data_IF_202271828885
#
_entry.id   IF_202271828885
#
_cell.length_a   1.000
_cell.length_b   1.000
_cell.length_c   1.000
_cell.angle_alpha   90.00
_cell.angle_beta   90.00
_cell.angle_gamma   90.00
#
_symmetry.space_group_name_H-M   'P 1'
#
loop_
_entity.id
_entity.type
_entity.pdbx_description
1 polymer ?
#
# COMPACT_ATOMS: atom_id res chain seq x y z
N UNK A 1 12.54 -16.74 -4.38
CA UNK A 1 13.12 -17.95 -5.33
C UNK A 1 14.57 -17.72 -5.07
N UNK A 2 15.53 -17.06 -5.50
CA UNK A 2 16.81 -16.50 -6.09
C UNK A 2 18.03 -17.50 -4.64
N UNK A 3 17.31 -17.26 -3.54
CA UNK A 3 18.06 -17.69 -2.15
C UNK A 3 18.02 -19.56 -1.94
N UNK A 4 16.47 -19.69 -2.50
CA UNK A 4 16.63 -21.32 -3.09
C UNK A 4 17.90 -21.57 -3.79
N UNK A 5 17.99 -20.93 -5.09
CA UNK A 5 19.01 -21.43 -6.14
C UNK A 5 19.74 -21.26 -5.42
N UNK A 6 20.33 -20.21 -4.74
CA UNK A 6 22.14 -20.16 -4.70
C UNK A 6 22.40 -21.39 -2.99
N UNK A 7 21.29 -21.43 -2.05
CA UNK A 7 21.39 -22.59 -1.11
C UNK A 7 21.28 -24.05 -2.28
N UNK A 8 21.17 -23.84 -3.54
CA UNK A 8 21.24 -25.72 -4.19
C UNK A 8 22.56 -25.41 -5.25
N UNK A 9 23.38 -24.27 -4.76
CA UNK A 9 24.68 -24.50 -5.70
C UNK A 9 24.58 -24.27 -6.82
N UNK A 10 23.37 -23.70 -7.87
CA UNK A 10 22.86 -23.16 -8.81
C UNK A 10 23.35 -22.19 -9.29
N UNK A 11 24.10 -21.99 -10.35
CA UNK A 11 24.44 -20.76 -10.53
C UNK A 11 23.16 -19.76 -11.09
N UNK A 12 23.20 -18.57 -11.00
CA UNK A 12 22.12 -17.62 -11.16
C UNK A 12 22.34 -16.71 -11.83
N UNK A 13 21.76 -16.51 -13.24
CA UNK A 13 22.12 -14.86 -13.75
C UNK A 13 20.14 -14.48 -13.61
N UNK A 14 20.14 -13.15 -12.80
CA UNK A 14 18.62 -12.34 -13.01
C UNK A 14 18.74 -11.80 -13.76
N UNK A 15 17.98 -11.54 -14.72
CA UNK A 15 17.02 -10.80 -15.44
C UNK A 15 15.95 -9.63 -14.95
N UNK A 16 16.25 -8.20 -14.34
CA UNK A 16 15.79 -7.50 -13.83
C UNK A 16 14.49 -6.59 -14.54
N UNK A 17 13.59 -6.36 -14.66
CA UNK A 17 12.17 -5.82 -15.31
C UNK A 17 12.19 -4.97 -14.25
N UNK A 18 12.61 -3.37 -14.78
CA UNK A 18 11.82 -2.17 -13.79
C UNK A 18 11.91 -1.25 -14.78
N UNK A 19 10.91 -0.20 -14.52
CA UNK A 19 10.68 1.34 -14.63
C UNK A 19 11.29 2.06 -14.38
N UNK A 20 12.69 1.46 -13.44
CA UNK A 20 13.46 2.59 -12.88
C UNK A 20 14.87 1.93 -12.10
N UNK A 21 15.94 2.62 -11.75
CA UNK A 21 16.60 1.88 -10.54
C UNK A 21 15.32 1.70 -9.14
N UNK A 22 16.18 0.24 -8.49
CA UNK A 22 15.52 -0.21 -7.03
C UNK A 22 16.69 -0.60 -6.39
N UNK A 23 16.32 -0.53 -5.10
CA UNK A 23 17.42 -0.96 -3.90
C UNK A 23 17.19 -2.46 -3.96
N UNK A 24 18.07 -2.81 -4.66
CA UNK A 24 17.78 -4.80 -4.92
C UNK A 24 19.31 -5.17 -4.30
N UNK A 25 19.85 -4.57 -3.26
CA UNK A 25 21.33 -5.10 -2.61
C UNK A 25 20.67 -6.64 -1.89
N UNK A 26 19.68 -7.05 -1.70
CA UNK A 26 19.49 -8.53 -1.35
C UNK A 26 19.50 -9.46 -2.70
N UNK A 27 18.85 -9.16 -3.50
CA UNK A 27 18.64 -9.80 -5.20
C UNK A 27 19.88 -9.93 -5.73
N UNK A 28 20.87 -8.84 -5.53
CA UNK A 28 22.00 -8.68 -5.98
C UNK A 28 22.73 -9.94 -5.52
N UNK A 29 23.31 -9.76 -3.73
CA UNK A 29 23.81 -10.92 -2.74
C UNK A 29 23.14 -12.06 -3.58
N UNK A 30 21.95 -12.19 -4.05
CA UNK A 30 22.02 -13.79 -4.43
C UNK A 30 22.03 -14.26 -5.58
N UNK A 31 22.52 -13.65 -6.51
CA UNK A 31 22.52 -13.71 -8.18
C UNK A 31 24.41 -13.26 -8.06
N UNK A 32 24.86 -14.53 -9.28
CA UNK A 32 26.14 -14.56 -9.78
C UNK A 32 26.14 -13.86 -10.68
N UNK A 33 25.10 -13.10 -11.67
CA UNK A 33 25.35 -11.85 -12.52
C UNK A 33 24.04 -11.23 -12.52
N UNK A 34 23.53 -10.23 -12.70
CA UNK A 34 22.22 -9.30 -12.62
C UNK A 34 22.93 -7.99 -13.77
N UNK A 35 21.27 -8.14 -14.35
CA UNK A 35 21.06 -7.40 -15.73
C UNK A 35 19.80 -6.62 -15.50
N UNK A 36 19.93 -5.57 -15.39
CA UNK A 36 18.77 -3.90 -15.39
C UNK A 36 18.42 -4.08 -16.85
N UNK A 37 17.47 -4.78 -16.93
CA UNK A 37 16.69 -5.10 -18.59
C UNK A 37 15.33 -4.33 -19.21
N UNK A 38 14.82 -3.50 -18.03
CA UNK A 38 14.32 -2.42 -17.98
C UNK A 38 12.89 -2.53 -17.92
N UNK A 39 12.35 -2.01 -19.00
CA UNK A 39 10.89 -2.41 -19.93
C UNK A 39 11.02 -2.31 -21.56
N UNK A 40 11.86 -4.05 -21.54
CA UNK A 40 11.90 -4.07 -23.26
C UNK A 40 11.22 -4.12 -23.96
N UNK A 41 10.22 -3.92 -23.96
CA UNK A 41 8.92 -4.13 -25.29
C UNK A 41 8.68 -5.47 -25.57
N UNK A 42 8.22 -5.73 -26.41
CA UNK A 42 7.48 -6.78 -27.49
C UNK A 42 8.92 -7.95 -27.55
N UNK A 43 10.11 -7.02 -28.17
CA UNK A 43 11.08 -7.80 -28.58
C UNK A 43 12.27 -8.35 -27.18
N UNK A 44 11.28 -9.10 -26.54
CA UNK A 44 12.16 -9.68 -25.39
C UNK A 44 13.38 -11.29 -26.19
N UNK A 45 13.17 -11.33 -27.12
CA UNK A 45 14.26 -12.16 -28.10
C UNK A 45 15.71 -11.42 -27.39
N UNK A 46 16.15 -10.25 -27.60
CA UNK A 46 17.21 -9.18 -27.53
C UNK A 46 17.68 -9.44 -26.47
N UNK A 47 16.88 -9.90 -25.69
CA UNK A 47 17.84 -10.05 -24.03
C UNK A 47 18.64 -11.79 -23.92
N UNK A 48 18.39 -12.33 -24.79
CA UNK A 48 18.83 -13.72 -24.86
C UNK A 48 20.29 -13.61 -26.34
N UNK A 49 20.26 -12.70 -27.26
CA UNK A 49 21.03 -12.35 -28.19
C UNK A 49 22.37 -11.69 -27.51
N UNK A 50 21.85 -11.08 -26.31
CA UNK A 50 23.07 -10.96 -25.19
C UNK A 50 23.47 -12.03 -24.37
N UNK A 51 23.03 -12.75 -23.76
CA UNK A 51 22.96 -13.50 -22.69
C UNK A 51 23.51 -14.82 -23.29
N UNK A 52 22.80 -14.86 -24.19
CA UNK A 52 23.25 -16.57 -24.89
C UNK A 52 24.19 -16.46 -26.02
N UNK A 53 25.36 -17.62 -25.55
CA UNK A 53 26.58 -17.80 -26.27
C UNK A 53 26.06 -18.27 -27.93
N UNK A 54 26.76 -18.47 -28.82
CA UNK A 54 26.41 -18.96 -30.19
C UNK A 54 26.97 -20.34 -29.68
N UNK A 55 26.92 -21.30 -31.07
CA UNK A 55 27.41 -22.85 -30.82
C UNK A 55 28.33 -23.21 -30.57
N UNK A 56 29.48 -22.42 -30.01
CA UNK A 56 31.00 -22.35 -29.85
C UNK A 56 31.07 -21.76 -28.35
N UNK A 57 29.70 -21.51 -27.63
CA UNK A 57 30.17 -20.65 -26.60
C UNK A 57 30.51 -19.64 -26.22
N UNK A 58 30.93 -18.61 -27.15
CA UNK A 58 31.11 -17.69 -28.01
C UNK A 58 29.83 -15.63 -27.50
N UNK A 59 30.32 -14.99 -26.74
CA UNK A 59 29.10 -14.29 -27.01
C UNK A 59 28.82 -13.73 -28.43
N UNK A 60 27.76 -13.30 -28.83
CA UNK A 60 27.04 -13.05 -29.94
C UNK A 60 27.34 -11.53 -30.04
N UNK A 61 26.56 -10.79 -28.91
CA UNK A 61 26.62 -9.46 -28.48
C UNK A 61 27.40 -9.28 -27.44
N UNK A 62 27.74 -8.03 -26.91
CA UNK A 62 28.30 -7.56 -25.74
C UNK A 62 27.51 -6.41 -25.14
N UNK A 63 27.73 -6.30 -24.27
CA UNK A 63 26.47 -5.12 -23.27
C UNK A 63 27.24 -3.94 -23.61
N UNK A 64 26.58 -2.98 -24.20
CA UNK A 64 26.72 -1.44 -24.59
C UNK A 64 26.22 -0.80 -23.81
N UNK A 65 24.87 -1.28 -23.07
CA UNK A 65 23.92 -0.17 -22.28
C UNK A 65 24.90 0.46 -20.73
N UNK A 66 24.82 1.94 -20.68
CA UNK A 66 25.14 2.19 -19.36
C UNK A 66 23.93 2.63 -18.78
N UNK A 67 24.03 3.34 -17.56
CA UNK A 67 23.03 3.50 -16.72
C UNK A 67 23.00 4.88 -16.99
N UNK A 68 21.80 5.50 -17.40
CA UNK A 68 21.52 6.96 -17.42
C UNK A 68 20.83 7.10 -15.96
N UNK A 69 20.53 6.44 -15.04
CA UNK A 69 19.74 6.95 -13.85
C UNK A 69 20.89 6.29 -12.80
N UNK A 70 21.18 7.14 -11.98
CA UNK A 70 22.06 6.05 -10.45
C UNK A 70 21.54 5.18 -9.91
N UNK A 71 22.28 4.10 -9.90
CA UNK A 71 21.34 3.31 -9.03
C UNK A 71 21.60 3.36 -7.64
N UNK A 72 20.60 3.38 -6.54
CA UNK A 72 20.32 3.05 -5.48
C UNK A 72 21.08 2.68 -4.33
N UNK A 73 22.07 2.91 -3.48
CA UNK A 73 22.42 2.28 -2.17
C UNK A 73 21.81 1.77 -1.82
N UNK A 74 20.77 2.72 -1.23
CA UNK A 74 19.68 2.21 0.18
C UNK A 74 18.41 2.21 -0.56
N UNK A 75 17.01 2.17 0.33
CA UNK A 75 15.63 1.97 0.29
C UNK A 75 15.00 3.33 0.36
N UNK A 76 16.14 4.35 1.28
CA UNK A 76 15.41 5.59 1.50
C UNK A 76 15.05 6.98 0.82
N UNK A 77 15.33 6.31 -0.63
CA UNK A 77 14.26 7.11 -1.73
C UNK A 77 14.94 8.72 -2.27
N UNK A 78 16.34 9.16 -1.75
CA UNK A 78 15.96 10.42 -1.30
C UNK A 78 16.84 10.66 -3.14
N UNK A 79 16.82 12.24 -3.53
CA UNK A 79 17.18 12.45 -4.47
C UNK A 79 18.61 11.97 -4.90
N UNK A 80 19.21 11.40 -5.77
CA UNK A 80 20.28 10.30 -6.60
C UNK A 80 20.65 11.17 -7.70
N UNK A 81 21.15 12.32 -7.78
CA UNK A 81 21.33 12.50 -9.26
C UNK A 81 22.78 13.17 -9.68
N UNK A 82 23.43 12.92 -10.37
CA UNK A 82 24.55 12.90 -10.90
C UNK A 82 25.40 14.34 -10.53
N UNK A 83 26.04 15.27 -9.92
CA UNK A 83 26.78 16.19 -9.74
C UNK A 83 26.25 17.21 -8.07
N UNK A 84 25.10 16.08 -8.02
CA UNK A 84 24.55 16.93 -6.62
C UNK A 84 25.91 16.77 -5.55
N UNK A 85 25.72 17.54 -4.55
CA UNK A 85 26.48 17.27 -3.15
C UNK A 85 26.58 16.37 -2.65
N UNK A 86 27.35 15.81 -2.23
CA UNK A 86 27.02 14.06 -2.04
C UNK A 86 26.62 12.71 -2.43
N UNK A 87 26.54 13.15 -3.97
CA UNK A 87 26.41 12.18 -4.65
C UNK A 87 27.18 10.38 -4.15
N UNK A 88 26.38 9.59 -4.14
CA UNK A 88 27.57 8.21 -3.25
C UNK A 88 26.09 6.96 -3.41
N UNK A 89 26.21 6.58 -4.60
CA UNK A 89 25.36 5.52 -5.23
C UNK A 89 25.75 4.26 -5.66
N UNK A 90 24.91 3.16 -5.39
CA UNK A 90 25.64 2.15 -5.46
C UNK A 90 26.27 1.92 -6.71
N UNK A 91 25.72 2.52 -8.09
CA UNK A 91 26.46 2.13 -8.88
C UNK A 91 25.86 3.31 -9.98
N UNK A 92 27.26 4.34 -10.50
CA UNK A 92 27.00 5.47 -10.67
C UNK A 92 26.46 5.56 -12.19
N UNK A 93 25.86 7.01 -12.35
CA UNK A 93 25.37 7.19 -13.66
C UNK A 93 26.79 6.60 -14.58
N UNK A 94 26.30 6.35 -16.17
CA UNK A 94 26.91 5.74 -16.89
C UNK A 94 28.25 4.45 -16.39
N UNK A 95 27.65 4.19 -15.66
CA UNK A 95 28.26 2.34 -15.19
C UNK A 95 27.47 1.89 -16.11
N UNK A 96 28.23 0.62 -15.95
CA UNK A 96 27.77 -0.83 -16.90
C UNK A 96 29.33 -1.78 -17.84
N UNK A 97 29.03 -3.24 -17.14
CA UNK A 97 30.02 -3.68 -17.33
C UNK A 97 29.88 -4.34 -18.43
N UNK A 98 30.63 -5.18 -19.46
CA UNK A 98 30.40 -5.49 -20.20
C UNK A 98 31.39 -7.04 -20.30
N UNK A 99 30.98 -7.64 -21.56
CA UNK A 99 32.01 -8.98 -21.62
C UNK A 99 33.56 -8.61 -21.22
N UNK A 100 33.88 -8.14 -22.31
CA UNK A 100 35.46 -7.35 -22.54
C UNK A 100 35.73 -6.97 -21.14
N UNK A 101 35.22 -5.90 -20.29
CA UNK A 101 35.67 -5.10 -18.79
C UNK A 101 34.18 -5.68 -17.97
N UNK A 102 34.59 -6.83 -17.17
CA UNK A 102 34.16 -7.13 -16.26
C UNK A 102 34.40 -6.29 -14.78
N UNK A 103 34.08 -6.94 -13.88
CA UNK A 103 34.41 -6.61 -12.44
C UNK A 103 33.47 -7.84 -11.34
N UNK A 104 33.92 -7.97 -10.30
CA UNK A 104 33.14 -8.26 -9.18
C UNK A 104 32.61 -7.49 -8.32
N UNK A 105 31.07 -7.53 -8.16
CA UNK A 105 30.31 -6.98 -7.05
C UNK A 105 30.71 -7.16 -5.81
N UNK A 106 31.08 -6.73 -5.12
CA UNK A 106 31.37 -7.29 -3.40
C UNK A 106 29.50 -7.59 -3.48
N UNK A 107 29.99 -8.20 -2.00
CA UNK A 107 28.26 -8.33 -0.72
C UNK A 107 28.27 -7.11 -0.33
N UNK A 108 26.98 -6.58 -0.62
CA UNK A 108 26.44 -5.22 -0.77
C UNK A 108 25.38 -4.89 0.43
N UNK A 109 25.54 -4.04 1.10
CA UNK A 109 24.30 -3.78 2.67
C UNK A 109 22.96 -3.94 2.17
N UNK A 110 22.69 -5.44 3.17
CA UNK A 110 21.30 -5.55 2.94
C UNK A 110 20.31 -4.78 4.37
N UNK A 111 21.12 -3.58 4.71
CA UNK A 111 20.38 -2.38 5.41
C UNK A 111 20.30 -1.70 4.46
N UNK A 112 18.47 -1.47 4.86
CA UNK A 112 17.73 -0.40 3.39
C UNK A 112 18.00 0.87 3.83
N UNK A 113 18.51 1.32 5.01
CA UNK A 113 18.55 2.95 4.93
C UNK A 113 17.01 3.49 5.27
N UNK A 114 16.39 2.53 5.64
CA UNK A 114 14.83 2.97 5.89
C UNK A 114 14.89 3.26 7.44
N UNK A 115 15.07 3.86 7.57
CA UNK A 115 14.90 4.66 9.61
C UNK A 115 13.67 5.25 9.60
N UNK A 116 12.67 4.15 10.65
CA UNK A 116 11.57 4.90 10.71
C UNK A 116 10.74 4.47 9.72
N UNK A 117 10.13 3.29 9.63
CA UNK A 117 8.82 3.27 8.70
C UNK A 117 8.24 4.64 8.21
N UNK A 118 8.25 4.79 6.98
CA UNK A 118 7.41 6.20 6.79
C UNK A 118 5.95 5.51 7.26
N UNK A 119 5.53 5.34 8.35
CA UNK A 119 4.11 5.21 8.69
C UNK A 119 3.28 5.98 8.04
N UNK A 120 2.43 5.42 7.20
CA UNK A 120 1.68 6.04 5.84
C UNK A 120 0.44 6.35 7.29
N UNK A 121 0.72 7.11 8.12
CA UNK A 121 -0.08 8.06 8.90
C UNK A 121 -1.50 8.45 8.39
N UNK A 122 -1.53 8.96 7.34
CA UNK A 122 -2.11 9.76 7.00
C UNK A 122 -3.14 9.24 5.07
N UNK A 123 -2.10 8.16 5.06
CA UNK A 123 -3.11 6.83 4.17
C UNK A 123 -3.69 5.78 4.11
N UNK A 124 -4.95 5.32 4.24
CA UNK A 124 -5.12 4.14 4.89
C UNK A 124 -6.00 3.65 4.18
N UNK A 125 -6.55 3.70 2.95
CA UNK A 125 -7.09 3.18 1.81
C UNK A 125 -7.39 3.66 0.57
N UNK A 126 -6.56 3.95 -0.52
CA UNK A 126 -6.62 4.39 -1.34
C UNK A 126 -5.97 3.62 -3.12
N UNK A 127 -6.59 4.39 -3.87
CA UNK A 127 -6.56 3.43 -5.00
C UNK A 127 -6.83 2.07 -5.44
N UNK A 128 -7.48 1.39 -4.59
CA UNK A 128 -8.00 0.33 -4.45
C UNK A 128 -7.43 -0.59 -3.13
N UNK A 129 -6.14 0.08 -2.93
CA UNK A 129 -4.88 -0.58 -1.97
C UNK A 129 -5.33 -0.19 -0.39
N UNK A 130 -5.26 -1.25 0.48
CA UNK A 130 -4.40 -0.66 1.92
C UNK A 130 -3.36 -0.27 1.98
N UNK A 131 -3.00 0.57 2.17
CA UNK A 131 -1.40 1.18 2.50
C UNK A 131 -0.72 -0.13 3.39
N UNK A 132 0.59 -0.59 3.40
CA UNK A 132 1.04 -0.86 4.36
C UNK A 132 1.46 -0.28 5.69
N UNK A 133 1.18 -0.24 7.00
CA UNK A 133 1.02 -1.74 7.39
C UNK A 133 -0.48 -1.91 7.61
N UNK A 134 -1.58 -1.19 6.90
CA UNK A 134 -2.48 -1.53 6.70
C UNK A 134 -3.21 -2.54 6.66
N UNK A 135 -4.46 -3.03 6.67
CA UNK A 135 -5.14 -3.87 6.43
C UNK A 135 -6.29 -3.82 6.77
N UNK A 136 -7.46 -4.60 5.69
CA UNK A 136 -8.91 -5.00 6.15
C UNK A 136 -9.38 -6.17 6.86
N UNK A 137 -9.95 -6.05 8.02
CA UNK A 137 -10.46 -7.10 8.37
C UNK A 137 -11.78 -6.79 8.53
N UNK A 138 -12.42 -7.93 8.47
CA UNK A 138 -14.12 -8.29 8.55
C UNK A 138 -14.36 -8.89 10.23
N UNK A 139 -15.00 -8.39 11.06
CA UNK A 139 -16.00 -8.72 12.50
C UNK A 139 -16.84 -8.61 12.35
N UNK A 140 -17.33 -10.37 13.27
CA UNK A 140 -19.03 -10.38 14.37
C UNK A 140 -18.01 -11.40 14.92
N UNK A 141 -19.30 -11.50 15.29
CA UNK A 141 -19.68 -12.88 16.85
C UNK A 141 -18.68 -14.08 16.70
N UNK A 142 -18.48 -14.54 15.08
CA UNK A 142 -17.57 -15.29 15.23
C UNK A 142 -16.13 -15.49 15.05
N UNK A 143 -15.76 -13.74 15.31
CA UNK A 143 -14.12 -13.79 15.36
C UNK A 143 -13.86 -12.91 14.40
N UNK A 144 -12.49 -12.59 13.78
CA UNK A 144 -12.16 -12.11 12.68
C UNK A 144 -11.57 -12.49 11.39
N UNK A 145 -12.15 -12.38 10.04
CA UNK A 145 -11.41 -12.77 9.15
C UNK A 145 -10.86 -11.78 8.47
N UNK A 146 -10.08 -11.91 7.64
CA UNK A 146 -8.62 -10.78 7.05
C UNK A 146 -9.05 -11.37 5.54
N UNK A 147 -9.75 -10.57 4.62
CA UNK A 147 -10.34 -10.74 3.18
C UNK A 147 -8.82 -11.06 2.37
N UNK A 148 -9.09 -11.81 1.65
CA UNK A 148 -7.99 -11.91 0.22
C UNK A 148 -8.03 -11.03 -0.85
N UNK A 149 -6.60 -9.83 -0.88
CA UNK A 149 -6.94 -8.81 -1.68
C UNK A 149 -7.14 -8.97 -2.75
N UNK A 150 -7.85 -8.05 -3.74
CA UNK A 150 -8.34 -8.28 -4.72
C UNK A 150 -9.42 -9.32 -4.40
N UNK A 151 -10.25 -9.44 -4.10
CA UNK A 151 -11.04 -10.33 -4.18
C UNK A 151 -12.56 -10.67 -3.30
N UNK A 152 -12.20 -9.60 -1.80
CA UNK A 152 -13.24 -9.29 -1.17
C UNK A 152 -12.91 -10.34 -0.47
N UNK A 153 -13.95 -10.65 0.69
CA UNK A 153 -14.31 -11.63 1.53
C UNK A 153 -15.72 -10.99 2.56
N UNK A 154 -15.89 -12.56 3.71
CA UNK A 154 -17.04 -12.60 4.42
C UNK A 154 -16.44 -12.81 5.85
N UNK A 155 -17.13 -11.68 6.41
CA UNK A 155 -16.96 -12.23 8.37
C UNK A 155 -17.12 -14.04 8.55
N UNK A 156 -17.15 -14.30 9.57
CA UNK A 156 -17.08 -15.65 9.97
C UNK A 156 -18.17 -16.00 10.20
N UNK A 157 -19.47 -15.42 10.57
CA UNK A 157 -20.62 -15.92 10.16
C UNK A 157 -21.52 -14.85 9.27
N UNK A 158 -21.07 -14.09 8.53
CA UNK A 158 -21.32 -13.62 7.76
C UNK A 158 -22.36 -12.10 7.56
N UNK A 159 -21.85 -11.76 8.82
CA UNK A 159 -23.01 -10.51 9.37
C UNK A 159 -22.44 -9.15 8.53
N UNK A 160 -20.85 -9.30 7.93
CA UNK A 160 -20.44 -8.14 6.92
C UNK A 160 -19.79 -9.25 5.77
N UNK A 161 -19.95 -8.51 4.88
CA UNK A 161 -19.37 -9.21 3.55
C UNK A 161 -18.74 -7.71 2.76
N UNK A 162 -17.48 -7.68 2.35
CA UNK A 162 -16.51 -6.92 1.61
C UNK A 162 -16.53 -7.16 -0.09
N UNK A 163 -16.74 -6.87 -0.87
CA UNK A 163 -16.75 -6.84 -1.93
C UNK A 163 -16.07 -5.40 -2.68
N UNK A 164 -15.07 -6.07 -3.96
CA UNK A 164 -14.67 -5.21 -4.72
C UNK A 164 -15.26 -4.55 -5.87
N UNK A 165 -15.01 -2.88 -5.99
CA UNK A 165 -16.37 -2.10 -6.82
C UNK A 165 -15.45 -0.84 -7.52
N UNK A 166 -15.97 0.17 -8.28
CA UNK A 166 -15.12 0.77 -8.72
C UNK A 166 -15.86 2.20 -8.27
N UNK A 167 -14.62 3.32 -8.15
CA UNK A 167 -14.89 4.16 -7.88
C UNK A 167 -14.43 5.32 -8.73
N UNK A 168 -12.89 6.28 -8.67
CA UNK A 168 -12.46 7.07 -9.95
C UNK A 168 -11.68 6.36 -10.40
N UNK A 169 -11.18 4.88 -9.99
CA UNK A 169 -10.74 4.26 -11.11
C UNK A 169 -11.28 2.18 -10.66
N UNK A 170 -11.04 1.37 -11.79
CA UNK A 170 -11.30 0.09 -11.77
C UNK A 170 -10.62 -0.71 -10.16
N UNK A 171 -11.69 -1.14 -9.42
CA UNK A 171 -11.58 -1.96 -8.33
C UNK A 171 -10.79 -1.01 -7.48
N UNK A 172 -11.11 0.00 -7.37
CA UNK A 172 -10.64 1.32 -6.21
C UNK A 172 -11.54 1.54 -5.17
N UNK A 173 -12.22 0.68 -4.93
CA UNK A 173 -13.33 1.18 -3.54
C UNK A 173 -13.99 -0.48 -2.88
N UNK A 174 -14.41 -0.20 -1.80
CA UNK A 174 -14.54 -1.61 -1.07
C UNK A 174 -16.12 -1.33 -0.89
N UNK A 175 -17.04 -2.12 -1.30
CA UNK A 175 -18.35 -2.22 -0.67
C UNK A 175 -18.57 -3.10 0.71
N UNK A 176 -19.20 -2.96 1.13
CA UNK A 176 -19.35 -3.33 2.32
C UNK A 176 -21.10 -3.42 2.87
N UNK A 177 -21.51 -4.68 2.75
CA UNK A 177 -22.88 -5.23 3.10
C UNK A 177 -23.30 -6.02 4.55
N UNK A 178 -24.07 -4.80 5.31
CA UNK A 178 -24.23 -5.53 6.54
C UNK A 178 -26.00 -6.34 6.64
N UNK A 179 -25.85 -7.94 6.38
CA UNK A 179 -27.20 -8.16 6.52
C UNK A 179 -28.16 -8.14 7.86
N UNK A 180 -27.67 -7.85 8.77
CA UNK A 180 -28.84 -6.99 9.95
C UNK A 180 -28.98 -8.63 10.58
N UNK A 181 -28.36 -9.81 10.74
CA UNK A 181 -28.49 -11.01 11.30
C UNK A 181 -27.49 -10.80 12.99
N UNK A 182 -27.01 -9.87 12.88
CA UNK A 182 -26.02 -9.81 13.88
C UNK A 182 -24.86 -8.44 13.78
N UNK A 183 -24.18 -8.06 14.88
CA UNK A 183 -23.60 -6.93 14.93
C UNK A 183 -22.05 -7.35 13.59
N UNK A 184 -22.01 -6.22 12.87
CA UNK A 184 -20.81 -6.85 11.93
C UNK A 184 -19.92 -5.29 11.92
N UNK A 185 -18.41 -5.51 11.86
CA UNK A 185 -17.62 -4.37 12.05
C UNK A 185 -16.35 -4.78 10.36
N UNK A 186 -16.69 -3.80 9.82
CA UNK A 186 -15.36 -3.52 8.42
C UNK A 186 -14.52 -2.59 9.17
N UNK A 187 -12.88 -3.03 8.88
CA UNK A 187 -12.13 -1.85 10.16
C UNK A 187 -11.32 -2.05 9.24
N UNK A 188 -10.28 -1.27 9.09
CA UNK A 188 -8.50 -1.08 8.63
C UNK A 188 -8.06 -0.87 9.66
N UNK A 189 -6.89 -2.23 9.82
CA UNK A 189 -6.36 -2.72 11.38
C UNK A 189 -4.85 -2.84 10.61
N UNK A 190 -3.92 -2.02 11.27
CA UNK A 190 -2.14 -2.22 11.20
C UNK A 190 -1.60 -1.80 12.71
N UNK A 191 -0.21 -1.98 12.34
CA UNK A 191 0.52 -1.84 13.93
C UNK A 191 0.13 -0.31 13.83
N UNK A 192 0.58 0.07 15.27
CA UNK A 192 0.06 1.15 16.51
C UNK A 192 0.65 2.58 15.41
N UNK A 193 0.04 3.66 15.69
CA UNK A 193 1.00 4.58 14.84
C UNK A 193 0.11 5.93 16.08
N UNK A 194 1.47 7.08 16.17
CA UNK A 194 0.87 8.23 16.74
C UNK A 194 0.13 9.02 16.22
N UNK A 195 -0.84 9.53 16.12
CA UNK A 195 -2.29 10.42 15.42
C UNK A 195 -1.86 12.03 16.71
N UNK A 196 -1.04 11.92 17.54
CA UNK A 196 -1.24 12.76 18.56
C UNK A 196 -0.99 14.50 17.65
N UNK A 197 -0.10 13.94 16.60
CA UNK A 197 0.42 15.68 16.14
C UNK A 197 -0.70 15.83 15.36
N UNK A 198 -1.28 15.15 14.32
CA UNK A 198 -2.27 15.18 13.25
C UNK A 198 -3.69 15.74 14.04
N UNK A 199 -3.85 15.21 14.93
CA UNK A 199 -5.18 15.53 15.85
C UNK A 199 -4.65 17.25 16.03
N UNK A 200 -3.72 17.45 16.86
CA UNK A 200 -3.35 19.06 17.31
C UNK A 200 -3.24 19.56 16.06
N UNK A 201 -2.69 19.46 14.92
CA UNK A 201 -2.77 20.18 13.98
C UNK A 201 -4.04 20.09 13.01
N UNK A 202 -5.61 19.89 13.86
CA UNK A 202 -6.84 19.72 13.42
C UNK A 202 -6.99 19.02 12.24
N UNK A 203 -6.08 17.79 11.88
CA UNK A 203 -6.37 17.03 10.91
C UNK A 203 -7.71 16.10 11.12
N UNK A 204 -8.59 15.83 9.93
CA UNK A 204 -9.71 14.46 9.86
C UNK A 204 -9.79 13.68 8.81
N UNK A 205 -10.01 12.70 9.58
CA UNK A 205 -10.55 11.54 8.75
C UNK A 205 -11.14 11.52 7.59
N UNK A 206 -10.77 11.29 6.24
CA UNK A 206 -11.68 11.76 5.21
C UNK A 206 -11.54 10.50 4.51
N UNK A 207 -12.96 10.39 4.08
CA UNK A 207 -13.36 9.15 2.92
C UNK A 207 -14.74 9.46 2.06
N UNK A 208 -13.86 9.02 1.10
CA UNK A 208 -15.24 8.96 -0.22
C UNK A 208 -16.37 7.66 0.27
N UNK A 209 -17.91 7.90 0.19
CA UNK A 209 -18.56 6.80 0.03
C UNK A 209 -19.97 7.02 -0.84
N UNK A 210 -20.53 5.99 -1.16
CA UNK A 210 -21.76 5.90 -1.90
C UNK A 210 -22.52 4.67 -0.93
N UNK A 211 -23.95 5.25 -0.66
CA UNK A 211 -24.95 4.62 -0.10
C UNK A 211 -25.78 3.60 -0.87
N UNK A 212 -25.78 2.45 -0.88
CA UNK A 212 -26.36 2.11 -1.91
C UNK A 212 -27.72 1.19 -1.24
N UNK A 213 -27.62 1.29 -0.09
CA UNK A 213 -28.79 0.82 0.71
C UNK A 213 -28.89 1.35 2.15
N UNK A 214 -29.43 2.22 2.60
CA UNK A 214 -30.46 2.98 3.95
C UNK A 214 -29.77 2.00 5.07
N UNK A 215 -29.21 2.34 6.25
CA UNK A 215 -28.93 1.98 7.31
C UNK A 215 -30.84 1.57 7.60
N UNK A 216 -31.18 0.44 8.20
CA UNK A 216 -32.35 -0.41 8.80
C UNK A 216 -32.51 0.56 9.96
N UNK A 217 -31.41 1.03 10.75
CA UNK A 217 -30.41 0.91 11.96
C UNK A 217 -29.67 1.65 12.63
N UNK A 218 -29.14 1.86 13.45
CA UNK A 218 -27.75 2.34 14.06
C UNK A 218 -26.40 1.84 13.31
N UNK A 219 -25.97 3.24 12.50
CA UNK A 219 -24.30 2.94 12.43
C UNK A 219 -23.22 3.57 12.74
N UNK A 220 -22.09 2.97 13.34
CA UNK A 220 -20.84 3.77 14.28
C UNK A 220 -19.98 3.74 13.33
N UNK A 221 -19.47 4.79 13.25
CA UNK A 221 -17.60 4.59 12.94
C UNK A 221 -16.88 4.86 14.44
N UNK A 222 -16.00 4.44 14.02
CA UNK A 222 -15.24 4.80 15.64
C UNK A 222 -13.23 4.50 14.69
N UNK A 223 -12.66 4.99 15.50
CA UNK A 223 -11.21 5.17 15.00
C UNK A 223 -10.65 5.27 17.14
N UNK A 224 -9.69 4.14 16.86
CA UNK A 224 -9.19 3.78 17.74
C UNK A 224 -10.25 3.82 19.63
N UNK A 225 -11.30 3.08 19.17
CA UNK A 225 -12.34 3.07 20.44
C UNK A 225 -13.45 4.60 20.59
N UNK A 226 -13.18 5.27 19.94
CA UNK A 226 -13.85 6.43 19.84
C UNK A 226 -14.75 6.48 19.07
N UNK A 227 -16.25 6.67 19.13
CA UNK A 227 -17.20 6.35 18.49
C UNK A 227 -17.82 7.52 18.08
N UNK A 228 -18.37 7.50 16.94
CA UNK A 228 -19.54 8.95 16.36
C UNK A 228 -20.58 8.10 15.64
N UNK A 229 -21.60 8.79 16.15
CA UNK A 229 -22.93 8.25 14.73
C UNK A 229 -22.76 8.41 13.48
N UNK A 230 -23.22 8.29 12.63
CA UNK A 230 -23.22 8.22 11.34
C UNK A 230 -24.24 8.03 10.37
N UNK A 231 -25.34 7.86 11.74
CA UNK A 231 -26.52 6.92 10.83
C UNK A 231 -27.56 8.70 10.09
N UNK A 232 -27.42 9.72 10.48
CA UNK A 232 -28.26 10.62 10.14
C UNK A 232 -27.61 11.07 8.69
N UNK A 233 -25.91 10.78 8.29
CA UNK A 233 -25.45 11.56 7.45
C UNK A 233 -25.42 10.04 6.18
N UNK A 234 -25.61 9.06 6.78
CA UNK A 234 -25.72 7.76 5.41
C UNK A 234 -27.26 7.94 5.31
N UNK A 235 -28.18 8.56 5.97
CA UNK A 235 -29.83 8.52 5.21
C UNK A 235 -30.08 9.99 4.60
N UNK A 236 -29.21 11.32 5.34
CA UNK A 236 -29.19 12.15 4.12
C UNK A 236 -28.81 12.08 2.90
N UNK A 237 -27.95 10.96 3.07
CA UNK A 237 -27.14 10.95 1.51
C UNK A 237 -27.98 10.85 0.12
N UNK A 238 -27.67 11.24 -0.94
CA UNK A 238 -28.14 10.43 -2.08
C UNK A 238 -27.85 9.34 -2.54
N UNK A 239 -29.16 8.29 -2.70
CA UNK A 239 -28.87 6.94 -2.94
C UNK A 239 -28.01 6.76 -4.61
N UNK A 240 -26.65 5.75 -4.65
CA UNK A 240 -25.83 5.31 -5.39
C UNK A 240 -25.22 6.44 -5.88
N UNK A 241 -24.85 7.80 -4.85
CA UNK A 241 -23.82 8.56 -5.96
C UNK A 241 -22.96 8.65 -4.92
N UNK A 242 -21.53 8.73 -5.33
CA UNK A 242 -20.41 9.02 -4.30
C UNK A 242 -20.41 10.89 -4.09
N UNK A 243 -20.04 10.57 -2.31
CA UNK A 243 -19.67 12.07 -1.92
C UNK A 243 -18.92 11.91 -1.18
N UNK A 244 -18.37 12.89 -0.18
CA UNK A 244 -17.06 13.04 0.71
C UNK A 244 -17.43 13.23 2.17
N UNK A 245 -16.94 12.74 3.08
CA UNK A 245 -17.07 13.32 4.89
C UNK A 245 -15.50 13.60 5.22
N UNK A 246 -15.03 14.59 5.82
CA UNK A 246 -14.25 14.47 6.94
C UNK A 246 -14.64 14.85 8.31
N UNK A 247 -14.29 14.00 9.01
CA UNK A 247 -14.93 14.00 10.55
C UNK A 247 -13.48 14.28 11.24
N UNK A 248 -13.11 15.58 12.22
CA UNK A 248 -12.04 15.55 12.82
C UNK A 248 -11.50 14.88 13.51
N UNK A 249 -10.32 14.71 13.78
CA UNK A 249 -9.86 13.65 14.92
C UNK A 249 -10.16 13.58 16.25
N UNK A 250 -10.61 15.30 16.64
CA UNK A 250 -10.42 16.27 18.12
C UNK A 250 -12.01 15.37 17.86
N UNK A 251 -13.22 14.56 17.11
CA UNK A 251 -14.30 14.44 17.81
C UNK A 251 -14.18 13.07 17.93
N UNK A 252 -13.13 12.20 17.40
CA UNK A 252 -13.21 10.65 18.17
C UNK A 252 -12.43 10.59 19.20
N UNK A 253 -11.40 11.93 19.43
CA UNK A 253 -10.72 12.23 21.07
C UNK A 253 -11.75 12.36 22.10
N UNK A 254 -12.11 13.57 21.29
CA UNK A 254 -13.87 13.61 22.63
C UNK A 254 -14.63 12.83 23.01
N UNK A 255 -14.38 11.86 21.77
CA UNK A 255 -15.67 10.49 22.35
C UNK A 255 -14.76 9.37 22.59
N UNK A 256 -13.10 9.54 23.40
CA UNK A 256 -12.63 8.52 24.07
C UNK A 256 -11.66 7.55 23.22
N UNK A 257 -11.10 8.29 22.02
CA UNK A 257 -10.41 7.66 21.55
C UNK A 257 -8.79 7.84 21.69
N UNK A 258 -8.09 7.15 21.86
CA UNK A 258 -6.44 6.91 22.38
C UNK A 258 -5.36 7.20 21.16
N UNK A 259 -5.60 8.71 21.04
CA UNK A 259 -5.10 8.78 19.64
C UNK A 259 -3.04 8.71 19.48
N UNK A 260 -2.27 8.61 20.91
CA UNK A 260 -0.82 8.24 20.63
C UNK A 260 -0.56 6.76 20.51
N UNK A 261 -1.65 6.02 20.24
CA UNK A 261 -1.32 4.51 19.76
C UNK A 261 -2.48 3.97 18.96
N UNK A 262 -2.48 4.34 17.64
CA UNK A 262 -3.90 3.67 16.61
C UNK A 262 -3.76 2.77 15.98
N UNK A 263 -4.17 2.08 16.06
CA UNK A 263 -4.09 0.41 15.35
C UNK A 263 -4.82 0.43 14.17
N UNK A 264 -6.32 1.16 14.94
CA UNK A 264 -7.64 0.64 14.19
C UNK A 264 -7.97 2.38 13.60
N UNK A 265 -7.59 3.06 12.47
CA UNK A 265 -8.03 4.52 12.45
C UNK A 265 -9.32 4.74 11.55
N UNK A 266 -9.92 3.28 11.08
CA UNK A 266 -11.21 3.67 10.81
C UNK A 266 -12.19 1.83 11.04
N UNK A 267 -12.78 1.94 11.59
CA UNK A 267 -13.84 1.05 11.49
C UNK A 267 -15.50 1.35 11.81
N UNK A 268 -16.09 0.66 10.56
CA UNK A 268 -17.30 0.90 10.18
C UNK A 268 -18.51 -0.40 10.61
N UNK A 269 -19.56 -0.27 11.66
CA UNK A 269 -20.35 -1.10 12.79
C UNK A 269 -21.24 -0.84 12.59
N UNK A 270 -22.44 -1.94 12.54
CA UNK A 270 -24.13 -1.84 12.02
C UNK A 270 -23.99 -3.39 13.01
N UNK A 271 -25.47 -3.43 13.42
CA UNK A 271 -26.32 -4.64 13.79
C UNK A 271 -27.31 -4.85 12.47
N UNK A 272 -27.63 -3.52 11.68
CA UNK A 272 -29.03 -3.23 11.19
C UNK A 272 -28.24 -3.59 9.33
N UNK A 273 -28.90 -3.78 8.76
CA UNK A 273 -29.17 -3.89 6.79
C UNK A 273 -28.97 -2.85 6.56
N UNK A 274 -27.67 -2.57 5.85
CA UNK A 274 -27.19 -1.55 5.53
C UNK A 274 -25.82 -1.71 4.12
N UNK A 275 -26.03 -0.72 3.10
CA UNK A 275 -25.01 -1.00 2.10
C UNK A 275 -24.49 0.02 1.70
N UNK A 276 -23.34 -0.16 1.78
CA UNK A 276 -22.55 1.08 1.51
C UNK A 276 -21.26 0.86 0.97
N UNK A 277 -20.79 1.45 0.02
CA UNK A 277 -19.48 1.37 -0.79
C UNK A 277 -18.28 2.82 -0.23
N UNK A 278 -17.40 2.73 0.34
CA UNK A 278 -15.79 3.22 0.43
C UNK A 278 -14.75 2.97 -0.36
N UNK A 279 -13.80 4.44 -0.39
CA UNK A 279 -12.55 4.45 -1.09
C UNK A 279 -12.14 5.75 -0.30
N UNK A 280 -10.75 5.96 -0.82
CA UNK A 280 -9.75 7.12 -0.26
C UNK A 280 -9.79 7.86 1.26
N UNK A 281 -9.71 6.64 2.06
CA UNK A 281 -9.92 6.33 4.02
C UNK A 281 -8.20 7.30 3.74
N UNK A 282 -8.31 8.49 4.42
CA UNK A 282 -7.05 9.33 4.81
C UNK A 282 -6.99 10.28 5.51
N UNK A 283 -6.19 10.77 6.52
CA UNK A 283 -6.21 11.97 6.45
C UNK A 283 -5.93 13.41 5.83
N UNK A 284 -6.77 14.22 6.40
CA UNK A 284 -6.93 15.04 5.47
C UNK A 284 -7.02 16.58 6.60
N UNK A 285 -6.18 17.84 6.08
CA UNK A 285 -6.67 19.30 6.55
C UNK A 285 -8.20 19.36 7.12
N UNK A 286 -7.89 20.22 7.66
CA UNK A 286 -9.43 20.73 8.13
C UNK A 286 -9.42 21.88 7.24
N UNK A 287 -10.14 22.04 5.97
CA UNK A 287 -10.77 22.74 4.37
C UNK A 287 -11.68 23.85 5.58
N UNK A 288 -12.55 23.78 6.33
CA UNK A 288 -13.64 24.58 6.97
C UNK A 288 -14.63 23.55 6.41
N UNK A 289 -14.39 22.19 5.90
CA UNK A 289 -15.72 21.09 5.49
C UNK A 289 -15.93 20.17 6.64
N UNK A 290 -15.42 20.48 7.73
CA UNK A 290 -15.47 18.84 8.57
C UNK A 290 -16.73 18.92 9.14
N UNK A 291 -17.11 18.07 9.53
CA UNK A 291 -18.23 17.58 10.39
C UNK A 291 -17.80 16.89 12.19
N UNK A 292 -18.74 17.33 12.73
CA UNK A 292 -18.42 16.29 14.16
C UNK A 292 -19.59 15.68 14.14
N UNK A 293 -20.11 14.49 14.07
CA UNK A 293 -21.22 13.64 14.45
C UNK A 293 -21.61 13.85 15.60
N UNK A 294 -22.82 13.04 16.06
CA UNK A 294 -22.60 13.22 17.30
C UNK A 294 -22.07 12.01 18.16
N UNK A 295 -21.49 12.15 19.48
CA UNK A 295 -20.82 10.81 20.15
C UNK A 295 -21.45 9.47 20.67
N UNK A 296 -21.28 8.71 20.02
CA UNK A 296 -22.55 7.42 20.23
C UNK A 296 -22.07 6.29 21.29
#
# INVERSE_FOLDING_TARGET
TLRRLKAAGIPTVSVFLSGRPMWVNPELNQSDAFVAAWLPGTEGAGIADVLIGDRDGKARHDFRGTLSFSWPKDAAGAPLNRGQPGYDPQFAYGYGLTYARGASVPMLSEESGVTGETSVVDRYFVDGKFVSPWALLLNDAGGQAKPTLGQGGVSPRGAVEAVVVDDRAQESARQFRYNGSGHGDAQIWGSAVDLTRQANGELALSFRYRVDARPAGPVSLKLQGGAVDMTSLFNSAPLGEWTSVKIRLSCFRDAGAQLAGVETPFQLGTSSAFTVSVSEVRLASNENDTVCPAAQ
#
